data_IF_989530425171
#
_entry.id   IF_989530425171
#
_cell.length_a   1.000
_cell.length_b   1.000
_cell.length_c   1.000
_cell.angle_alpha   90.00
_cell.angle_beta   90.00
_cell.angle_gamma   90.00
#
_symmetry.space_group_name_H-M   'P 1'
#
loop_
_entity.id
_entity.type
_entity.pdbx_description
1 polymer ?
#
# COMPACT_ATOMS: atom_id res chain seq x y z
N UNK A 1 -10.80 -9.06 11.60
CA UNK A 1 -9.59 -8.49 11.48
C UNK A 1 -9.41 -8.16 9.35
N UNK A 2 -8.64 -7.44 9.27
CA UNK A 2 -8.68 -7.50 7.80
C UNK A 2 -7.36 -7.11 7.15
N UNK A 3 -6.89 -7.82 6.00
CA UNK A 3 -5.65 -7.42 5.49
C UNK A 3 -5.98 -6.63 3.87
N UNK A 4 -5.61 -5.07 4.25
CA UNK A 4 -5.69 -4.64 3.02
C UNK A 4 -4.61 -3.84 2.52
N UNK A 5 -4.04 -4.15 1.25
CA UNK A 5 -2.85 -3.90 0.51
C UNK A 5 -3.51 -2.65 -0.79
N UNK A 6 -3.00 -1.86 -0.21
CA UNK A 6 -2.78 -0.75 -1.59
C UNK A 6 -1.64 -0.49 -1.92
N UNK A 7 -1.51 -1.32 -3.44
CA UNK A 7 -0.83 -1.45 -4.39
C UNK A 7 -0.61 -0.04 -5.61
N UNK A 8 0.42 0.59 -6.21
CA UNK A 8 0.65 0.87 -7.19
C UNK A 8 1.84 1.39 -7.21
N UNK A 9 2.15 2.38 -8.72
CA UNK A 9 3.58 2.56 -9.02
C UNK A 9 3.54 3.93 -8.01
N UNK A 10 5.42 4.55 -7.43
CA UNK A 10 5.71 5.63 -7.30
C UNK A 10 4.70 7.11 -7.97
N UNK A 11 3.83 8.15 -6.87
CA UNK A 11 3.09 9.10 -7.27
C UNK A 11 2.06 8.83 -7.82
N UNK A 12 1.31 8.08 -7.75
CA UNK A 12 -0.42 7.73 -8.00
C UNK A 12 -0.96 8.25 -6.72
N UNK A 13 -0.93 8.13 -5.87
CA UNK A 13 -1.63 8.59 -4.86
C UNK A 13 -1.67 7.88 -3.43
N UNK A 14 -1.08 6.86 -3.55
CA UNK A 14 -1.37 5.44 -2.62
C UNK A 14 -1.33 6.46 -1.03
N UNK A 15 -0.05 7.05 -0.46
CA UNK A 15 -0.21 8.00 0.84
C UNK A 15 -1.56 8.79 1.05
N UNK A 16 -1.74 9.40 0.04
CA UNK A 16 -2.97 10.33 0.29
C UNK A 16 -4.21 9.76 0.31
N UNK A 17 -4.54 8.68 -0.10
CA UNK A 17 -5.43 7.72 -0.05
C UNK A 17 -5.60 6.79 1.48
N UNK A 18 -3.99 6.65 1.47
CA UNK A 18 -4.27 5.72 2.73
C UNK A 18 -4.22 6.30 4.32
N UNK A 19 -3.71 8.22 3.87
CA UNK A 19 -4.08 8.90 4.78
C UNK A 19 -5.76 9.34 5.14
N UNK A 20 -5.97 9.41 4.02
CA UNK A 20 -7.95 10.03 3.67
C UNK A 20 -8.60 8.84 4.40
N UNK A 21 -8.14 7.49 3.91
CA UNK A 21 -8.50 6.25 4.84
C UNK A 21 -8.52 6.01 5.83
N UNK A 22 -7.38 6.27 6.72
CA UNK A 22 -7.30 6.33 8.28
C UNK A 22 -8.17 7.41 9.10
N UNK A 23 -8.20 8.92 8.09
CA UNK A 23 -9.11 10.04 8.78
C UNK A 23 -10.52 9.65 8.90
N UNK A 24 -11.02 8.70 8.02
CA UNK A 24 -12.50 8.38 7.34
C UNK A 24 -13.17 7.13 8.86
N UNK A 25 -12.02 5.97 8.77
CA UNK A 25 -11.82 5.28 9.66
C UNK A 25 -11.77 5.82 11.10
N UNK A 26 -11.14 6.60 11.85
CA UNK A 26 -11.40 7.50 12.88
C UNK A 26 -12.28 8.00 12.80
N UNK A 27 -13.10 8.52 12.00
CA UNK A 27 -15.02 9.50 12.37
C UNK A 27 -15.45 8.01 12.45
N UNK A 28 -15.05 7.13 11.79
CA UNK A 28 -16.42 6.29 11.93
C UNK A 28 -16.65 5.60 13.54
N UNK A 29 -16.21 6.09 14.40
CA UNK A 29 -16.06 5.60 15.23
C UNK A 29 -16.25 3.83 15.44
N UNK A 30 -15.70 3.26 14.68
CA UNK A 30 -15.05 1.91 14.96
C UNK A 30 -14.69 1.31 15.96
N UNK A 31 -15.37 0.56 17.01
CA UNK A 31 -15.00 0.10 18.30
C UNK A 31 -13.59 -0.56 18.08
N UNK A 32 -13.21 -1.38 17.14
CA UNK A 32 -11.83 -2.09 16.55
C UNK A 32 -10.80 -0.71 16.60
N UNK A 33 -11.18 0.51 15.98
CA UNK A 33 -9.86 1.29 15.94
C UNK A 33 -9.36 1.18 14.33
N UNK A 34 -8.75 2.43 13.87
CA UNK A 34 -8.13 2.59 12.93
C UNK A 34 -6.88 1.25 12.44
N UNK A 35 -6.52 0.68 11.32
CA UNK A 35 -5.96 -0.39 10.84
C UNK A 35 -4.76 0.25 11.06
N UNK A 36 -3.61 -0.63 11.85
CA UNK A 36 -2.16 -0.70 11.84
C UNK A 36 -1.54 -0.09 10.49
N UNK A 37 -1.30 0.72 10.50
CA UNK A 37 -0.30 1.15 8.96
C UNK A 37 1.01 0.76 9.15
N UNK A 38 0.84 0.35 7.79
CA UNK A 38 2.55 -0.49 7.68
C UNK A 38 2.99 0.28 6.49
N UNK A 39 4.07 1.04 6.26
CA UNK A 39 4.71 1.82 5.01
C UNK A 39 5.77 1.21 4.74
N UNK A 40 5.67 0.40 3.83
CA UNK A 40 7.35 -0.03 2.93
C UNK A 40 8.04 0.84 2.48
N UNK A 41 8.32 1.79 2.19
CA UNK A 41 9.02 2.79 2.35
C UNK A 41 9.33 3.34 3.28
N UNK A 42 8.74 3.45 4.21
CA UNK A 42 9.13 3.68 6.33
C UNK A 42 10.42 2.90 6.06
N UNK A 43 10.12 1.50 6.19
CA UNK A 43 10.72 0.06 6.36
C UNK A 43 12.24 0.13 6.02
N UNK A 44 12.08 0.03 5.03
CA UNK A 44 12.96 0.19 3.36
C UNK A 44 14.18 1.08 4.14
N UNK A 45 13.43 2.84 4.45
CA UNK A 45 14.43 3.45 4.54
C UNK A 45 14.96 3.49 6.13
N UNK A 46 14.35 2.68 7.07
CA UNK A 46 14.48 2.03 8.54
C UNK A 46 16.52 1.19 8.43
N UNK A 47 15.80 0.20 7.49
CA UNK A 47 16.96 -0.76 6.63
C UNK A 47 18.13 -0.04 5.97
N UNK A 48 17.86 0.85 5.30
CA UNK A 48 19.10 1.65 5.25
C UNK A 48 19.52 2.49 6.35
N UNK A 49 19.19 3.36 6.81
CA UNK A 49 19.43 4.11 7.90
C UNK A 49 20.47 2.86 9.08
N UNK A 50 19.94 2.00 9.32
CA UNK A 50 20.54 0.84 10.21
C UNK A 50 22.08 0.16 8.88
N UNK A 51 21.71 0.09 8.01
CA UNK A 51 23.06 -0.18 6.85
C UNK A 51 22.85 -1.76 6.97
N UNK A 52 21.57 -2.54 7.15
CA UNK A 52 21.06 -3.93 6.88
C UNK A 52 20.25 -3.56 4.96
N UNK A 53 20.47 -2.30 4.95
CA UNK A 53 19.60 -2.54 3.16
C UNK A 53 20.41 -1.81 2.48
N UNK A 54 21.56 -2.83 1.56
CA UNK A 54 22.54 -1.63 1.28
C UNK A 54 22.10 -1.20 -0.19
N UNK A 55 22.92 0.06 -1.54
CA UNK A 55 22.53 -0.03 -2.21
C UNK A 55 22.94 -1.18 -2.94
N UNK A 56 21.74 -1.14 -4.37
CA UNK A 56 22.05 -2.56 -5.27
C UNK A 56 21.84 -3.44 -4.58
N UNK A 57 21.17 -3.92 -3.56
CA UNK A 57 20.45 -5.05 -2.81
C UNK A 57 19.00 -5.38 -3.63
N UNK A 58 18.96 -6.79 -4.03
CA UNK A 58 17.52 -6.89 -4.55
C UNK A 58 16.34 -6.48 -3.56
N UNK A 59 15.58 -5.35 -3.65
CA UNK A 59 14.99 -5.13 -2.42
C UNK A 59 13.77 -6.32 -2.48
N UNK A 60 13.37 -6.54 -0.90
CA UNK A 60 12.57 -7.58 -0.42
C UNK A 60 12.43 -7.48 0.96
N UNK A 61 13.33 -7.26 1.67
CA UNK A 61 13.44 -6.93 3.21
C UNK A 61 12.41 -6.55 4.14
N UNK A 62 12.16 -5.32 3.16
CA UNK A 62 10.97 -4.14 3.97
C UNK A 62 9.68 -4.89 3.79
N UNK A 63 9.65 -5.81 2.43
CA UNK A 63 8.03 -6.26 2.78
C UNK A 63 8.11 -7.92 3.07
N UNK A 64 9.14 -8.52 3.69
CA UNK A 64 9.34 -9.61 4.67
C UNK A 64 9.15 -9.36 5.72
N UNK A 65 10.25 -7.87 6.22
CA UNK A 65 9.59 -7.81 7.52
C UNK A 65 8.27 -7.23 7.96
N UNK A 66 7.91 -5.99 6.84
CA UNK A 66 6.22 -5.48 7.20
C UNK A 66 5.10 -7.19 6.85
N UNK A 67 5.43 -8.46 6.29
CA UNK A 67 4.48 -9.24 6.63
C UNK A 67 4.19 -9.62 7.75
N UNK A 68 5.99 -9.96 8.61
CA UNK A 68 5.85 -10.57 9.61
C UNK A 68 5.19 -9.31 10.54
N UNK A 69 5.41 -8.19 10.66
CA UNK A 69 4.92 -7.41 11.47
C UNK A 69 3.18 -7.40 11.16
N UNK A 70 2.54 -7.51 10.23
CA UNK A 70 1.27 -8.02 9.81
C UNK A 70 0.92 -9.42 10.65
N UNK A 71 1.15 -10.52 10.00
CA UNK A 71 0.85 -11.79 10.59
C UNK A 71 0.74 -11.33 12.10
N UNK A 72 1.77 -11.20 13.44
CA UNK A 72 1.18 -10.86 14.33
C UNK A 72 0.18 -9.69 14.86
N UNK A 73 0.05 -8.90 14.28
CA UNK A 73 -1.23 -7.82 14.20
C UNK A 73 -2.16 -8.64 14.09
N UNK A 74 -2.75 -9.20 13.13
CA UNK A 74 -3.98 -10.09 12.49
C UNK A 74 -4.18 -11.33 13.39
N UNK A 75 -2.87 -11.67 14.06
CA UNK A 75 -2.94 -13.02 14.86
C UNK A 75 -3.80 -12.16 16.43
N UNK A 76 -3.31 -11.07 16.79
CA UNK A 76 -3.43 -10.32 17.64
C UNK A 76 -5.33 -10.08 17.68
N UNK A 77 -6.17 -10.22 16.35
CA UNK A 77 -7.61 -9.71 16.08
C UNK A 77 -7.31 -8.34 15.05
N UNK A 78 -6.23 -8.10 15.26
CA UNK A 78 -6.07 -5.99 14.68
C UNK A 78 -6.44 -5.84 13.35
N UNK A 79 -6.68 -4.82 12.47
CA UNK A 79 -6.82 -4.82 10.87
C UNK A 79 -5.26 -4.08 10.64
N UNK A 80 -5.02 -4.60 9.38
CA UNK A 80 -3.24 -4.05 8.98
C UNK A 80 -4.01 -3.44 7.67
N UNK A 81 -3.52 -2.45 7.37
CA UNK A 81 -3.39 -1.27 5.80
C UNK A 81 -2.18 -1.47 5.67
N UNK A 82 -1.76 -1.89 4.49
CA UNK A 82 -0.43 -2.17 3.89
C UNK A 82 -0.08 -0.90 2.88
N UNK A 83 0.88 0.43 2.61
CA UNK A 83 1.10 0.71 1.48
C UNK A 83 2.29 0.54 1.24
N UNK A 84 2.38 -0.18 -0.26
CA UNK A 84 3.92 -0.28 -0.93
C UNK A 84 3.44 -0.26 -2.79
N UNK A 85 4.63 -0.51 -2.82
CA UNK A 85 4.48 -0.33 -4.90
C UNK A 85 3.85 -1.59 -5.30
N UNK A 86 4.08 -2.73 -4.76
CA UNK A 86 3.55 -4.32 -5.00
C UNK A 86 3.73 -4.56 -6.11
N UNK A 87 5.08 -4.48 -7.21
CA UNK A 87 5.09 -4.56 -8.21
C UNK A 87 5.12 -5.91 -8.84
N UNK A 88 5.70 -7.03 -8.42
CA UNK A 88 5.94 -8.13 -8.91
C UNK A 88 4.83 -9.45 -8.45
N UNK A 89 4.25 -10.38 -9.22
CA UNK A 89 3.62 -11.71 -8.38
C UNK A 89 4.07 -12.00 -7.21
N UNK A 90 5.32 -12.14 -7.16
CA UNK A 90 5.91 -12.43 -5.81
C UNK A 90 5.77 -11.97 -4.59
N UNK A 91 5.65 -10.33 -4.55
CA UNK A 91 5.72 -9.61 -3.59
C UNK A 91 3.84 -9.68 -3.55
N UNK A 92 3.09 -10.15 -4.26
CA UNK A 92 1.50 -10.25 -4.08
C UNK A 92 0.95 -11.75 -3.47
N UNK A 93 1.62 -12.46 -3.97
CA UNK A 93 1.76 -14.09 -2.93
C UNK A 93 2.26 -13.77 -1.48
N UNK A 94 3.10 -13.50 -1.33
CA UNK A 94 3.48 -12.79 0.10
C UNK A 94 2.58 -12.16 0.84
N UNK A 95 1.51 -11.41 -0.02
CA UNK A 95 0.49 -10.90 1.25
C UNK A 95 -0.52 -11.81 1.30
N UNK A 96 -0.52 -12.63 0.54
CA UNK A 96 -2.12 -13.77 0.17
C UNK A 96 -1.53 -14.48 1.36
N UNK A 97 -0.73 -14.99 1.23
CA UNK A 97 0.51 -15.99 2.48
C UNK A 97 0.22 -15.67 3.33
N UNK A 98 0.37 -14.24 3.74
CA UNK A 98 0.30 -13.59 5.06
C UNK A 98 -1.30 -13.48 5.54
N UNK A 99 -2.35 -12.99 4.39
CA UNK A 99 -3.51 -13.11 4.86
C UNK A 99 -4.14 -14.81 5.14
N UNK A 100 -3.60 -15.82 5.05
CA UNK A 100 -3.56 -16.85 5.62
C UNK A 100 -4.24 -16.94 7.11
N UNK A 101 -4.14 -16.05 7.71
CA UNK A 101 -4.66 -16.28 9.50
C UNK A 101 -5.82 -16.61 9.18
N UNK A 102 -6.52 -17.67 10.24
CA UNK A 102 -7.85 -18.18 10.01
C UNK A 102 -8.93 -16.88 10.30
N UNK A 103 -9.59 -16.78 9.72
CA UNK A 103 -11.00 -15.58 9.50
C UNK A 103 -10.21 -14.46 9.32
N UNK A 104 -8.86 -14.32 8.49
CA UNK A 104 -8.92 -12.59 8.17
C UNK A 104 -9.20 -12.88 6.57
N UNK A 105 -9.79 -11.39 6.45
CA UNK A 105 -10.10 -11.14 5.38
C UNK A 105 -9.38 -10.24 4.35
N UNK A 106 -9.13 -10.42 3.05
CA UNK A 106 -7.57 -10.16 2.23
C UNK A 106 -8.30 -8.99 1.61
N UNK A 107 -8.03 -8.40 1.03
CA UNK A 107 -8.09 -7.09 0.09
C UNK A 107 -7.20 -6.07 -0.76
N UNK A 108 -6.72 -6.51 -1.59
CA UNK A 108 -5.97 -5.91 -2.50
C UNK A 108 -6.69 -5.21 -3.76
N UNK A 109 -6.30 -3.91 -3.38
CA UNK A 109 -6.08 -2.64 -4.43
C UNK A 109 -4.88 -2.16 -5.13
N UNK A 110 -5.40 -2.12 -6.35
CA UNK A 110 -4.65 -1.08 -7.22
C UNK A 110 -4.76 -0.11 -7.35
N UNK A 111 -3.92 1.29 -7.04
CA UNK A 111 -4.00 1.95 -7.56
C UNK A 111 -3.40 3.19 -8.94
N UNK A 112 -4.00 3.43 -9.36
CA UNK A 112 -3.21 3.59 -11.03
C UNK A 112 -3.69 5.57 -11.37
N UNK A 113 -2.90 6.13 -11.96
CA UNK A 113 -2.88 7.07 -12.33
C UNK A 113 -3.11 7.40 -14.29
N UNK A 114 -4.32 6.97 -14.70
CA UNK A 114 -4.27 6.79 -16.25
C UNK A 114 -4.01 8.13 -16.74
N UNK A 115 -4.01 9.14 -16.67
CA UNK A 115 -3.22 10.11 -16.62
C UNK A 115 -1.74 10.42 -16.90
N UNK A 116 -1.16 10.49 -17.83
CA UNK A 116 0.48 10.22 -18.03
C UNK A 116 1.06 11.24 -17.31
N UNK A 117 0.15 12.74 -17.97
CA UNK A 117 0.48 14.02 -17.68
C UNK A 117 0.52 14.33 -16.37
N UNK A 118 -0.62 14.20 -15.55
CA UNK A 118 -0.88 14.31 -14.01
C UNK A 118 0.16 13.57 -13.40
N UNK A 119 0.45 12.30 -14.06
CA UNK A 119 1.13 10.98 -13.27
C UNK A 119 2.72 12.17 -12.96
N UNK A 120 3.15 11.99 -13.96
CA UNK A 120 4.67 13.12 -14.35
C UNK A 120 4.90 14.25 -13.88
N UNK A 121 3.30 14.98 -13.63
CA UNK A 121 3.69 16.42 -12.84
C UNK A 121 3.57 16.18 -11.30
N UNK A 122 2.75 14.67 -10.39
CA UNK A 122 2.92 14.45 -9.16
C UNK A 122 4.00 13.81 -8.79
N UNK A 123 5.00 13.16 -9.92
CA UNK A 123 6.30 12.64 -9.61
C UNK A 123 7.04 13.36 -9.21
N UNK A 124 6.84 14.68 -10.16
CA UNK A 124 7.96 15.62 -10.25
C UNK A 124 8.24 16.95 -8.61
N UNK A 125 6.65 16.86 -8.65
CA UNK A 125 6.22 17.88 -7.30
C UNK A 125 6.23 17.16 -6.42
N UNK A 126 6.13 16.06 -5.78
CA UNK A 126 5.61 15.41 -4.68
C UNK A 126 7.18 15.80 -3.44
N UNK A 127 6.81 15.70 -2.64
CA UNK A 127 7.61 15.65 -1.37
C UNK A 127 7.59 14.72 -0.66
N UNK A 128 8.65 14.12 -0.11
CA UNK A 128 9.05 13.15 0.74
C UNK A 128 8.95 12.92 2.36
N UNK A 129 7.79 12.59 3.11
CA UNK A 129 7.09 12.82 4.47
C UNK A 129 8.29 11.94 5.47
N UNK A 130 8.82 10.96 4.54
CA UNK A 130 9.76 10.42 5.45
C UNK A 130 11.64 10.50 5.37
N UNK A 131 12.19 10.88 6.34
CA UNK A 131 13.14 11.98 6.18
C UNK A 131 14.16 10.90 5.58
N UNK A 132 14.97 11.14 4.88
CA UNK A 132 16.40 10.36 3.96
C UNK A 132 16.03 9.66 2.82
N UNK A 133 14.22 9.61 2.69
CA UNK A 133 14.30 8.70 1.62
C UNK A 133 14.24 9.41 0.08
N UNK A 134 14.81 8.78 -0.67
CA UNK A 134 15.50 9.20 -1.71
C UNK A 134 14.43 9.43 -2.89
N UNK A 135 13.68 9.92 -3.81
CA UNK A 135 12.52 9.35 -4.02
C UNK A 135 12.54 9.61 -5.96
N UNK A 136 12.04 8.64 -6.60
CA UNK A 136 12.37 7.98 -7.89
C UNK A 136 12.05 9.27 -8.96
N UNK A 137 12.95 9.86 -9.47
CA UNK A 137 12.65 10.46 -10.67
C UNK A 137 11.42 9.82 -11.54
N UNK A 138 10.98 10.47 -12.40
CA UNK A 138 9.90 10.35 -13.68
C UNK A 138 10.56 9.11 -14.26
N UNK A 139 11.63 9.38 -14.95
CA UNK A 139 11.82 7.80 -15.65
C UNK A 139 12.33 6.56 -14.99
N UNK A 140 13.02 6.88 -13.77
CA UNK A 140 12.83 5.52 -12.52
C UNK A 140 11.26 4.76 -12.56
N UNK A 141 9.96 6.12 -12.41
CA UNK A 141 8.88 5.52 -12.37
C UNK A 141 8.54 4.72 -13.61
N UNK A 142 8.76 5.53 -14.86
CA UNK A 142 8.08 4.80 -15.88
C UNK A 142 8.73 3.85 -16.53
N UNK A 143 10.49 3.43 -16.01
CA UNK A 143 10.99 1.92 -16.33
C UNK A 143 10.78 1.15 -15.21
N UNK A 144 10.14 1.03 -13.85
CA UNK A 144 9.55 0.49 -13.10
C UNK A 144 9.61 -0.86 -13.79
N UNK A 145 9.49 -2.43 -13.37
CA UNK A 145 8.84 -3.25 -13.48
C UNK A 145 7.72 -3.28 -13.02
N UNK A 146 6.62 -3.56 -13.43
CA UNK A 146 5.42 -3.37 -12.93
C UNK A 146 4.10 -4.27 -13.52
N UNK A 147 4.12 -5.47 -13.29
CA UNK A 147 3.53 -6.82 -13.63
C UNK A 147 1.75 -6.18 -13.60
N UNK A 148 1.15 -6.77 -14.76
CA UNK A 148 -0.21 -6.11 -14.33
C UNK A 148 -1.01 -7.02 -13.18
N UNK A 149 -1.66 -6.33 -12.59
CA UNK A 149 -2.43 -6.83 -11.39
C UNK A 149 -3.58 -7.43 -11.46
N UNK A 150 -4.32 -8.47 -12.26
CA UNK A 150 -5.87 -8.90 -13.01
C UNK A 150 -6.43 -9.38 -11.60
N UNK A 151 -5.25 -9.38 -10.66
CA UNK A 151 -6.53 -10.83 -9.26
C UNK A 151 -7.13 -9.38 -8.11
N UNK A 152 -6.09 -7.82 -8.57
CA UNK A 152 -6.51 -6.95 -7.74
C UNK A 152 -8.15 -6.97 -7.93
N UNK A 153 -8.54 -7.24 -6.49
CA UNK A 153 -9.99 -6.72 -5.97
C UNK A 153 -10.72 -5.55 -6.72
N UNK A 154 -9.94 -4.38 -6.39
CA UNK A 154 -9.96 -2.70 -6.70
C UNK A 154 -9.11 -2.64 -7.69
N UNK A 155 -9.10 -1.76 -8.44
CA UNK A 155 -8.33 -0.81 -9.63
C UNK A 155 -9.15 0.26 -9.83
N UNK A 156 -8.57 1.70 -9.05
CA UNK A 156 -9.27 2.88 -8.67
C UNK A 156 -8.11 4.03 -9.31
N UNK A 157 -8.39 4.84 -10.72
CA UNK A 157 -8.09 5.77 -10.98
C UNK A 157 -8.11 6.87 -10.71
N UNK A 158 -6.82 7.21 -10.11
CA UNK A 158 -6.34 8.44 -9.29
C UNK A 158 -6.58 10.00 -10.08
N UNK A 159 -6.61 9.16 -11.44
CA UNK A 159 -6.43 10.63 -12.17
C UNK A 159 -8.36 11.58 -12.78
N UNK A 160 -9.35 9.96 -12.27
CA UNK A 160 -10.76 10.14 -12.27
C UNK A 160 -11.35 10.29 -10.74
N UNK A 161 -10.62 9.96 -9.41
CA UNK A 161 -11.15 9.87 -8.25
C UNK A 161 -10.48 10.86 -7.83
N UNK A 162 -11.33 11.51 -6.68
CA UNK A 162 -10.45 11.98 -5.35
C UNK A 162 -10.22 11.41 -4.83
N UNK A 163 -9.23 11.77 -3.70
CA UNK A 163 -8.33 11.14 -2.50
C UNK A 163 -9.64 10.47 -2.05
N UNK A 164 -10.76 10.80 -1.52
CA UNK A 164 -12.06 10.56 -0.66
C UNK A 164 -12.44 9.84 -1.07
N UNK A 165 -13.12 10.09 -2.68
CA UNK A 165 -13.88 8.83 -3.20
C UNK A 165 -13.27 8.00 -3.14
N UNK A 166 -11.98 7.61 -3.58
CA UNK A 166 -10.90 6.46 -3.62
C UNK A 166 -11.13 5.95 -2.33
N UNK A 167 -11.00 6.29 -0.92
CA UNK A 167 -11.10 5.78 0.14
C UNK A 167 -12.42 5.56 0.73
N UNK A 168 -13.08 6.41 0.66
CA UNK A 168 -14.86 5.38 0.59
C UNK A 168 -15.01 3.85 -0.29
N UNK A 169 -14.29 3.82 -1.89
CA UNK A 169 -14.49 2.96 -2.34
C UNK A 169 -14.11 2.04 -1.40
N UNK A 170 -12.66 1.96 -0.82
CA UNK A 170 -12.04 0.77 -0.16
C UNK A 170 -13.06 -0.10 0.78
N UNK A 171 -13.00 1.30 1.37
CA UNK A 171 -13.66 1.00 3.19
C UNK A 171 -15.33 0.41 2.94
N UNK A 172 -16.04 0.85 1.70
CA UNK A 172 -17.06 0.08 1.64
C UNK A 172 -16.93 -1.67 0.97
N UNK A 173 -15.98 -1.33 -0.02
CA UNK A 173 -15.53 -2.91 -0.48
C UNK A 173 -14.97 -3.46 1.15
N UNK A 174 -14.36 -3.01 1.63
CA UNK A 174 -13.86 -3.54 2.54
C UNK A 174 -14.71 -4.44 4.05
N UNK A 175 -15.97 -3.62 3.95
CA UNK A 175 -16.91 -3.74 5.00
C UNK A 175 -18.18 -4.95 3.92
N UNK A 176 -18.43 -4.83 2.72
CA UNK A 176 -19.43 -5.44 2.15
C UNK A 176 -19.22 -6.97 1.52
N UNK A 177 -17.66 -6.96 0.86
CA UNK A 177 -17.45 -7.90 0.51
C UNK A 177 -17.42 -9.38 1.66
N UNK A 178 -18.09 -10.50 1.16
CA UNK A 178 -17.70 -11.59 1.64
C UNK A 178 -16.61 -12.00 1.73
N UNK A 179 -15.72 -12.92 2.62
CA UNK A 179 -14.76 -13.68 2.81
C UNK A 179 -14.39 -14.85 1.75
N UNK A 180 -13.14 -14.52 0.98
CA UNK A 180 -13.03 -15.47 -0.01
C UNK A 180 -12.99 -16.93 0.29
#
# INVERSE_FOLDING_TARGET
>A
MTLTIVGGLPAVGKTAVCRELLRLWAESQSPDGPPTWLRIDSIEQALRDSAEMLPGMPGGAGYYAAAAVARDVLASGGDVLVECVNPLPVTRRLWEETASVRGCRFLAVELICSDRTEHRRRAQQRVSDIEGLELPDWQAVERRDYAPWPEADLRLDTARLTTTEAARTIICHGLTGGAR
#
